data_IF_039447680965
#
_entry.id   IF_039447680965
#
_cell.length_a   1.000
_cell.length_b   1.000
_cell.length_c   1.000
_cell.angle_alpha   90.00
_cell.angle_beta   90.00
_cell.angle_gamma   90.00
#
_symmetry.space_group_name_H-M   'P 1'
#
loop_
_entity.id
_entity.type
_entity.pdbx_description
1 polymer ?
#
# COMPACT_ATOMS: atom_id res chain seq x y z
N UNK A 1 -9.31 14.89 7.98
CA UNK A 1 -10.25 14.93 7.14
C UNK A 1 -10.15 16.24 6.20
N UNK A 2 -9.99 16.65 4.86
CA UNK A 2 -10.05 17.57 4.61
C UNK A 2 -11.09 18.97 4.59
N UNK A 3 -10.94 20.23 5.02
CA UNK A 3 -11.95 20.90 5.04
C UNK A 3 -13.04 21.19 4.18
N UNK A 4 -12.66 20.72 3.19
CA UNK A 4 -13.90 20.78 1.70
C UNK A 4 -14.56 19.76 1.89
N UNK A 5 -14.41 18.61 1.95
CA UNK A 5 -15.09 17.36 2.74
C UNK A 5 -16.46 17.50 3.47
N UNK A 6 -15.84 18.02 4.49
CA UNK A 6 -16.48 18.70 5.50
C UNK A 6 -17.81 19.64 5.32
N UNK A 7 -17.45 20.38 4.48
CA UNK A 7 -18.19 21.35 3.46
C UNK A 7 -19.19 20.47 2.82
N UNK A 8 -19.29 19.91 2.42
CA UNK A 8 -19.71 19.29 1.15
C UNK A 8 -20.79 18.52 2.18
N UNK A 9 -20.63 17.72 3.31
CA UNK A 9 -21.21 16.69 4.17
C UNK A 9 -21.81 17.88 4.91
N UNK A 10 -21.69 18.76 5.09
CA UNK A 10 -22.63 20.04 6.01
C UNK A 10 -23.74 20.52 4.98
N UNK A 11 -23.64 20.79 3.76
CA UNK A 11 -24.48 21.34 2.82
C UNK A 11 -25.50 20.14 2.45
N UNK A 12 -24.58 19.66 2.33
CA UNK A 12 -25.94 17.82 1.36
C UNK A 12 -26.42 16.57 2.54
N UNK A 13 -25.93 17.08 3.70
CA UNK A 13 -26.29 15.38 4.58
C UNK A 13 -26.95 16.78 5.88
N UNK A 14 -28.30 16.15 5.97
CA UNK A 14 -29.25 16.41 6.87
C UNK A 14 -29.24 15.65 8.01
N UNK A 15 -28.95 14.36 7.85
CA UNK A 15 -29.24 13.27 9.38
C UNK A 15 -28.56 11.80 9.10
N UNK A 16 -27.88 11.86 10.37
CA UNK A 16 -27.10 10.33 10.37
C UNK A 16 -27.58 9.11 9.60
N UNK A 17 -29.04 8.78 9.56
CA UNK A 17 -29.64 8.24 8.70
C UNK A 17 -29.35 8.25 7.39
N UNK A 18 -29.47 9.62 6.75
CA UNK A 18 -29.03 9.83 5.56
C UNK A 18 -27.99 9.50 5.20
N UNK A 19 -26.84 9.62 5.86
CA UNK A 19 -25.64 9.55 5.32
C UNK A 19 -25.11 7.96 5.38
N UNK A 20 -25.72 7.19 6.44
CA UNK A 20 -26.01 5.75 6.67
C UNK A 20 -26.50 5.04 5.17
N UNK A 21 -26.84 5.53 4.67
CA UNK A 21 -27.92 5.31 3.31
C UNK A 21 -27.35 4.96 1.95
N UNK A 22 -26.34 6.54 1.95
CA UNK A 22 -26.31 6.32 0.52
C UNK A 22 -25.03 5.57 -0.22
N UNK A 23 -25.29 5.53 -1.46
CA UNK A 23 -24.75 4.49 -2.26
C UNK A 23 -23.42 5.24 -2.68
N UNK A 24 -22.18 4.26 -3.58
CA UNK A 24 -20.90 5.11 -3.83
C UNK A 24 -20.95 5.92 -4.93
N UNK A 25 -21.74 5.68 -5.65
CA UNK A 25 -22.21 6.75 -6.97
C UNK A 25 -23.13 7.95 -6.12
N UNK A 26 -23.70 8.13 -5.18
CA UNK A 26 -24.41 9.12 -4.13
C UNK A 26 -23.41 9.85 -3.91
N UNK A 27 -22.42 9.28 -3.02
CA UNK A 27 -21.41 9.93 -2.17
C UNK A 27 -20.30 10.66 -3.83
N UNK A 28 -20.13 9.72 -4.52
CA UNK A 28 -19.61 10.33 -5.87
C UNK A 28 -20.28 11.66 -5.96
N UNK A 29 -21.34 11.50 -6.52
CA UNK A 29 -21.88 12.79 -6.98
C UNK A 29 -22.71 13.87 -6.12
N UNK A 30 -23.08 13.56 -4.99
CA UNK A 30 -23.44 14.66 -4.07
C UNK A 30 -22.44 14.84 -2.96
N UNK A 31 -21.49 14.24 -2.57
CA UNK A 31 -20.12 14.99 -1.84
C UNK A 31 -18.85 15.12 -2.74
N UNK A 32 -19.34 14.87 -3.72
CA UNK A 32 -18.25 15.43 -4.61
C UNK A 32 -16.91 14.32 -4.31
N UNK A 33 -16.75 13.39 -4.33
CA UNK A 33 -15.81 12.73 -3.35
C UNK A 33 -15.38 11.62 -4.99
N UNK A 34 -14.65 12.11 -5.40
CA UNK A 34 -14.18 11.29 -6.41
C UNK A 34 -12.76 10.16 -6.29
N UNK A 35 -12.37 10.30 -5.50
CA UNK A 35 -10.96 9.31 -5.14
C UNK A 35 -12.18 7.92 -4.52
N UNK A 36 -11.91 6.82 -4.98
CA UNK A 36 -12.53 5.18 -4.22
C UNK A 36 -12.08 5.20 -2.88
N UNK A 37 -10.97 5.71 -2.69
CA UNK A 37 -10.37 5.08 -0.97
C UNK A 37 -10.78 6.14 0.31
N UNK A 38 -11.31 7.65 -0.31
CA UNK A 38 -11.63 8.82 0.10
C UNK A 38 -13.46 8.25 0.89
N UNK A 39 -13.82 7.47 -0.52
CA UNK A 39 -15.47 6.72 0.02
C UNK A 39 -14.95 5.77 0.90
N UNK A 40 -14.42 4.75 0.18
CA UNK A 40 -13.95 3.71 1.45
C UNK A 40 -13.93 4.68 2.74
N UNK A 41 -13.23 5.07 3.09
CA UNK A 41 -12.75 5.71 4.92
C UNK A 41 -14.35 6.22 5.56
N UNK A 42 -14.85 7.20 4.39
CA UNK A 42 -16.50 7.35 4.54
C UNK A 42 -17.31 6.50 5.28
N UNK A 43 -17.50 5.38 4.22
CA UNK A 43 -18.05 4.17 4.67
C UNK A 43 -17.44 3.04 5.49
N UNK A 44 -16.30 3.36 5.40
CA UNK A 44 -15.81 2.25 6.99
C UNK A 44 -15.82 3.48 8.50
N UNK A 45 -15.69 4.29 8.05
CA UNK A 45 -16.50 5.38 9.68
C UNK A 45 -17.95 5.62 9.80
N UNK A 46 -18.65 5.32 9.04
CA UNK A 46 -20.18 5.34 9.46
C UNK A 46 -20.79 3.65 9.67
N UNK A 47 -19.51 2.63 9.28
CA UNK A 47 -19.95 1.76 9.67
C UNK A 47 -19.94 1.14 10.75
N UNK A 48 -18.78 1.51 11.16
CA UNK A 48 -18.12 1.50 12.92
C UNK A 48 -19.25 2.26 14.27
N UNK A 49 -19.33 3.14 13.45
CA UNK A 49 -20.89 4.28 13.83
C UNK A 49 -21.70 3.22 14.67
N UNK A 50 -22.65 2.94 13.68
CA UNK A 50 -23.95 1.87 13.41
C UNK A 50 -23.53 0.71 14.50
N UNK A 51 -22.31 0.21 14.04
CA UNK A 51 -22.10 -1.03 15.01
C UNK A 51 -21.91 -0.22 16.32
N UNK A 52 -21.53 0.36 16.75
CA UNK A 52 -21.60 1.08 17.87
C UNK A 52 -23.06 1.44 18.50
N UNK A 53 -23.45 1.85 17.85
CA UNK A 53 -24.89 2.69 18.01
C UNK A 53 -26.17 1.37 18.57
N UNK A 54 -25.80 0.42 17.43
CA UNK A 54 -26.91 -0.60 17.28
C UNK A 54 -26.65 -1.91 18.17
N UNK A 55 -25.63 -1.82 18.50
CA UNK A 55 -25.16 -2.69 19.93
C UNK A 55 -25.87 -2.85 21.07
N UNK A 56 -26.75 -4.03 21.01
CA UNK A 56 -27.56 -3.60 22.77
C UNK A 56 -26.77 -3.48 24.09
N UNK A 57 -25.42 -4.63 24.15
CA UNK A 57 -24.86 -4.14 25.38
C UNK A 57 -24.24 -2.90 25.25
N UNK A 58 -23.88 -2.07 24.86
CA UNK A 58 -24.11 -0.88 24.97
C UNK A 58 -24.95 0.29 25.35
N UNK A 59 -26.19 0.36 25.17
CA UNK A 59 -27.68 0.63 25.51
C UNK A 59 -28.09 0.50 26.89
N UNK A 60 -26.99 -0.74 27.87
CA UNK A 60 -27.68 -0.48 29.26
C UNK A 60 -26.90 0.23 30.35
N UNK A 61 -25.86 1.17 30.13
CA UNK A 61 -25.50 2.10 30.98
C UNK A 61 -26.12 3.52 30.62
N UNK A 62 -27.08 4.40 31.32
CA UNK A 62 -27.39 5.28 32.02
C UNK A 62 -28.30 6.22 30.73
N UNK A 63 -29.65 6.12 30.99
CA UNK A 63 -30.42 7.02 30.96
C UNK A 63 -29.64 8.51 31.49
N UNK A 64 -29.57 9.89 30.97
CA UNK A 64 -29.97 10.98 31.69
C UNK A 64 -28.86 11.64 32.11
N UNK A 65 -27.83 11.82 31.36
CA UNK A 65 -26.77 13.07 31.36
C UNK A 65 -26.85 13.81 30.11
N UNK A 66 -26.82 15.13 30.34
CA UNK A 66 -26.75 15.56 28.89
C UNK A 66 -25.25 16.46 28.73
N UNK A 67 -25.20 16.60 27.59
CA UNK A 67 -23.95 17.21 26.90
C UNK A 67 -22.71 16.43 26.69
N UNK A 68 -22.38 15.01 26.41
CA UNK A 68 -21.00 14.63 25.87
C UNK A 68 -21.03 15.41 24.13
N UNK A 69 -20.05 15.84 23.85
CA UNK A 69 -20.28 16.68 22.47
C UNK A 69 -19.67 14.72 21.60
N UNK A 70 -20.29 14.73 20.18
CA UNK A 70 -20.09 13.75 19.60
C UNK A 70 -18.36 13.34 18.82
N UNK A 71 -17.63 14.08 19.54
CA UNK A 71 -16.16 14.30 19.42
C UNK A 71 -15.54 13.22 20.75
N UNK A 72 -16.19 13.12 21.52
CA UNK A 72 -16.12 12.28 23.04
C UNK A 72 -16.28 10.83 23.20
N UNK A 73 -16.92 10.41 21.99
CA UNK A 73 -17.17 8.79 22.13
C UNK A 73 -15.80 8.45 21.83
N UNK A 74 -15.47 7.26 22.88
CA UNK A 74 -14.36 6.61 23.25
C UNK A 74 -13.85 5.77 22.06
N UNK A 75 -14.66 5.49 21.33
CA UNK A 75 -14.04 4.63 19.72
C UNK A 75 -13.44 5.68 18.78
N UNK A 76 -14.19 6.83 19.05
CA UNK A 76 -13.15 7.57 17.39
C UNK A 76 -11.73 8.30 17.48
N UNK A 77 -11.84 7.89 18.71
CA UNK A 77 -10.17 8.30 19.23
C UNK A 77 -9.24 7.10 19.36
N UNK A 78 -9.68 5.68 19.67
CA UNK A 78 -8.92 4.46 19.68
C UNK A 78 -8.46 4.59 18.33
N UNK A 79 -9.06 4.34 16.96
CA UNK A 79 -8.09 3.75 15.88
C UNK A 79 -7.59 4.72 15.14
N UNK A 80 -6.19 4.01 14.62
CA UNK A 80 -4.82 4.57 14.59
C UNK A 80 -5.31 5.75 13.13
N UNK A 81 -5.50 6.93 12.96
CA UNK A 81 -5.36 8.02 12.11
C UNK A 81 -4.43 7.52 10.93
N UNK A 82 -4.94 8.19 9.76
CA UNK A 82 -4.36 8.43 8.68
C UNK A 82 -3.09 8.77 8.76
N UNK A 83 -2.24 9.70 9.89
CA UNK A 83 -1.33 10.14 9.91
C UNK A 83 -0.21 9.14 10.59
N UNK A 84 -1.05 8.29 11.80
CA UNK A 84 -0.08 7.55 12.16
C UNK A 84 0.27 6.41 11.61
N UNK A 85 -1.16 5.82 10.59
CA UNK A 85 -0.29 5.17 9.56
C UNK A 85 0.53 5.58 8.72
N UNK A 86 0.25 6.89 7.74
CA UNK A 86 1.26 7.09 7.25
C UNK A 86 2.94 7.25 7.52
N UNK A 87 3.02 7.91 8.95
CA UNK A 87 3.87 8.61 9.29
C UNK A 87 4.93 7.28 10.14
N UNK A 88 4.22 6.26 10.92
CA UNK A 88 4.32 5.75 12.01
C UNK A 88 4.26 4.22 11.58
N UNK A 89 2.91 3.88 11.55
CA UNK A 89 2.94 2.68 10.73
C UNK A 89 3.90 1.76 9.53
N UNK A 90 3.67 2.53 8.19
CA UNK A 90 4.51 2.53 7.53
C UNK A 90 5.97 2.46 7.96
N UNK A 91 6.44 3.01 8.34
CA UNK A 91 7.87 3.35 9.10
C UNK A 91 8.43 2.19 9.42
N UNK A 92 7.15 1.69 10.52
CA UNK A 92 7.70 0.28 11.47
C UNK A 92 7.70 -1.11 10.34
N UNK A 93 6.90 -0.62 9.16
CA UNK A 93 7.25 -2.20 8.35
C UNK A 93 8.17 -2.17 7.73
N UNK A 94 9.36 -1.02 7.55
CA UNK A 94 10.16 -0.49 6.36
C UNK A 94 9.44 -0.05 4.87
N UNK A 95 8.53 0.61 5.21
CA UNK A 95 7.71 0.62 3.75
C UNK A 95 6.91 2.44 3.54
N UNK A 96 8.26 3.32 4.28
CA UNK A 96 7.98 4.88 4.17
C UNK A 96 7.78 5.24 2.97
N UNK A 97 8.31 4.60 1.71
CA UNK A 97 8.25 5.74 0.44
C UNK A 97 6.76 5.85 -0.04
N UNK A 98 5.68 4.24 0.50
CA UNK A 98 4.33 4.61 0.56
C UNK A 98 3.69 5.35 1.16
N UNK A 99 4.35 6.29 2.12
CA UNK A 99 3.89 7.38 2.81
C UNK A 99 2.97 8.02 2.04
N UNK A 100 3.38 9.30 1.03
CA UNK A 100 2.74 9.81 0.30
C UNK A 100 1.14 9.69 -0.09
N UNK A 101 0.90 8.02 -0.80
CA UNK A 101 -0.01 7.63 -1.22
C UNK A 101 -0.60 7.35 0.21
N UNK A 102 -0.43 6.82 0.41
CA UNK A 102 -1.08 6.60 1.92
C UNK A 102 -2.50 7.60 2.49
N UNK A 103 -1.45 9.09 2.81
CA UNK A 103 -1.34 10.11 3.38
C UNK A 103 -2.32 10.94 2.81
N UNK A 104 -2.33 11.27 1.22
CA UNK A 104 -2.89 11.42 -0.44
C UNK A 104 -4.46 11.07 -0.08
N UNK A 105 -4.60 9.52 -0.01
CA UNK A 105 -5.86 8.66 -0.11
C UNK A 105 -6.44 8.48 1.78
N UNK A 106 -6.08 9.25 2.29
CA UNK A 106 -6.12 9.53 3.85
C UNK A 106 -6.26 7.73 4.62
N UNK A 107 -5.98 6.72 4.37
CA UNK A 107 -5.56 5.58 4.79
C UNK A 107 -5.65 5.30 6.39
N UNK A 108 -6.75 4.86 6.90
CA UNK A 108 -6.40 4.79 8.30
C UNK A 108 -6.70 3.55 8.79
N UNK A 109 -6.46 3.52 10.19
CA UNK A 109 -6.57 1.91 10.38
C UNK A 109 -7.97 0.91 10.56
N UNK A 110 -9.05 1.67 9.69
CA UNK A 110 -10.28 1.17 9.66
C UNK A 110 -10.30 0.32 8.22
N UNK A 111 -9.50 1.44 7.29
CA UNK A 111 -9.61 0.64 6.30
C UNK A 111 -8.85 -0.27 6.09
N UNK A 112 -7.71 -0.30 6.43
CA UNK A 112 -6.48 -1.07 6.59
C UNK A 112 -6.99 -2.96 6.07
N UNK A 113 -8.29 -3.23 6.67
CA UNK A 113 -8.60 -4.15 6.14
C UNK A 113 -9.58 -4.72 5.27
N UNK A 114 -9.88 -3.55 4.98
CA UNK A 114 -11.08 -3.20 3.54
C UNK A 114 -9.93 -2.84 2.39
N UNK A 115 -8.71 -2.70 2.03
CA UNK A 115 -8.09 -2.68 0.93
C UNK A 115 -8.18 -3.80 0.23
N UNK A 116 -8.18 -3.49 -0.85
CA UNK A 116 -8.09 -4.49 -1.84
C UNK A 116 -6.72 -4.50 -3.28
N UNK A 117 -6.11 -5.81 -3.59
CA UNK A 117 -5.27 -5.81 -3.69
C UNK A 117 -5.20 -4.53 -5.20
N UNK A 118 -6.24 -4.67 -6.07
CA UNK A 118 -6.92 -3.03 -6.77
C UNK A 118 -6.16 -1.74 -6.09
N UNK A 119 -6.57 -1.82 -4.73
CA UNK A 119 -6.10 -0.75 -3.73
C UNK A 119 -4.91 -0.25 -3.97
N UNK A 120 -3.87 -1.49 -3.14
CA UNK A 120 -2.63 -1.62 -3.32
C UNK A 120 -1.92 -0.88 -4.59
N UNK A 121 -1.89 -1.73 -5.51
CA UNK A 121 -1.26 -1.66 -6.89
C UNK A 121 -2.06 -0.15 -7.30
N UNK A 122 -3.00 0.06 -8.01
CA UNK A 122 -3.81 1.26 -8.76
C UNK A 122 -3.44 2.66 -7.68
N UNK A 123 -3.99 2.39 -6.68
CA UNK A 123 -4.33 3.77 -5.96
C UNK A 123 -2.93 4.28 -4.92
N UNK A 124 -2.38 3.23 -4.67
CA UNK A 124 -1.55 3.44 -3.11
C UNK A 124 -0.36 3.17 -3.52
N UNK A 125 0.15 2.42 -5.06
CA UNK A 125 1.06 2.29 -6.38
C UNK A 125 2.18 1.31 -5.41
N UNK A 126 1.90 0.21 -4.37
CA UNK A 126 2.14 -1.08 -4.31
C UNK A 126 2.12 -2.00 -5.35
N UNK A 127 3.06 -1.75 -5.92
CA UNK A 127 3.44 -2.59 -7.41
C UNK A 127 4.23 -3.89 -6.83
N UNK A 128 5.12 -3.80 -6.03
CA UNK A 128 5.84 -4.76 -5.61
C UNK A 128 5.04 -5.89 -5.09
N UNK A 129 5.72 -7.20 -4.92
CA UNK A 129 4.36 -8.29 -4.35
C UNK A 129 4.89 -8.53 -2.97
N UNK A 130 6.45 -9.05 -2.90
CA UNK A 130 6.79 -8.54 -1.50
C UNK A 130 6.16 -7.10 -0.26
N UNK A 131 5.91 -6.06 -1.06
CA UNK A 131 5.62 -5.11 -0.01
C UNK A 131 4.40 -5.58 0.51
N UNK A 132 3.47 -5.73 -0.40
CA UNK A 132 1.80 -6.43 -0.51
C UNK A 132 1.88 -7.42 0.59
N UNK A 133 2.59 -8.01 0.76
CA UNK A 133 2.67 -9.35 1.66
C UNK A 133 2.93 -9.14 3.13
N UNK A 134 4.04 -7.87 2.95
CA UNK A 134 4.42 -7.35 4.26
C UNK A 134 3.09 -6.57 4.43
N UNK A 135 3.14 -5.78 4.23
CA UNK A 135 1.14 -4.83 4.59
C UNK A 135 0.49 -5.57 5.29
N UNK A 136 0.21 -6.98 4.23
CA UNK A 136 -0.77 -7.92 4.68
C UNK A 136 -0.23 -8.54 6.14
N UNK A 137 0.96 -9.02 6.51
CA UNK A 137 1.63 -9.64 7.51
C UNK A 137 1.67 -8.61 9.10
N UNK A 138 1.24 -6.72 8.37
CA UNK A 138 1.53 -6.15 9.06
C UNK A 138 -0.02 -5.63 9.76
N UNK A 139 -0.83 -5.84 8.63
CA UNK A 139 -2.17 -5.98 9.16
C UNK A 139 -2.75 -6.81 9.60
N UNK A 140 -2.48 -7.98 9.44
CA UNK A 140 -2.85 -9.72 10.55
C UNK A 140 -1.95 -9.50 12.06
N UNK A 141 -0.81 -8.57 11.71
CA UNK A 141 -0.21 -8.09 13.72
C UNK A 141 -1.31 -7.04 13.87
N UNK A 142 -1.72 -5.82 13.92
CA UNK A 142 -2.85 -5.10 14.20
C UNK A 142 -3.96 -6.01 14.65
N UNK A 143 -4.61 -6.87 14.15
CA UNK A 143 -5.72 -7.48 14.19
C UNK A 143 -5.69 -8.62 15.25
N UNK A 144 -4.60 -9.41 15.50
CA UNK A 144 -4.24 -9.59 16.69
C UNK A 144 -4.13 -9.53 17.92
N UNK A 145 -4.04 -7.79 18.15
CA UNK A 145 -3.60 -7.18 19.27
C UNK A 145 -5.16 -6.36 19.18
N UNK A 146 -6.22 -6.61 18.55
CA UNK A 146 -7.12 -5.57 18.01
C UNK A 146 -7.48 -4.57 18.10
N UNK A 147 -6.15 -3.79 17.04
CA UNK A 147 -5.45 -2.60 16.82
C UNK A 147 -5.21 -1.31 18.35
N UNK A 148 -5.10 -2.54 19.24
CA UNK A 148 -4.61 -1.75 20.64
C UNK A 148 -3.00 -1.61 20.42
N UNK A 149 -3.20 -0.31 20.20
CA UNK A 149 -1.07 0.56 19.84
C UNK A 149 -0.59 0.24 21.01
N UNK A 150 -1.51 0.22 21.99
CA UNK A 150 -0.55 0.87 23.66
C UNK A 150 0.09 -0.89 23.75
N UNK A 151 -1.11 -1.82 23.37
CA UNK A 151 -0.39 -3.09 23.65
C UNK A 151 0.71 -3.65 23.17
N UNK A 152 0.74 -3.33 21.96
CA UNK A 152 1.48 -3.56 20.50
C UNK A 152 3.25 -2.90 21.14
N UNK A 153 3.02 -1.24 21.48
CA UNK A 153 4.16 -0.69 22.12
C UNK A 153 5.07 -1.10 23.25
N UNK A 154 3.69 -1.26 23.91
CA UNK A 154 5.06 -2.01 25.39
C UNK A 154 5.43 -3.67 25.02
N UNK A 155 5.03 -4.35 23.89
CA UNK A 155 6.15 -5.47 23.34
C UNK A 155 6.70 -5.26 22.90
N UNK A 156 6.59 -4.28 21.92
CA UNK A 156 7.74 -3.67 21.34
C UNK A 156 9.16 -3.25 22.50
N UNK A 157 8.44 -2.81 23.44
CA UNK A 157 9.68 -2.35 24.54
C UNK A 157 10.20 -3.57 25.06
N UNK A 158 9.54 -4.07 25.50
CA UNK A 158 9.63 -5.20 26.26
C UNK A 158 11.16 -6.41 25.56
N UNK A 159 10.65 -6.23 24.22
CA UNK A 159 12.28 -7.00 23.74
C UNK A 159 13.03 -5.88 22.62
N UNK A 160 13.40 -4.91 23.34
CA UNK A 160 14.15 -3.86 22.80
C UNK A 160 15.37 -4.28 22.21
N UNK A 161 15.97 -4.61 24.12
CA UNK A 161 17.14 -5.36 23.87
C UNK A 161 16.83 -6.90 24.46
N UNK A 162 16.23 -7.72 24.10
CA UNK A 162 16.15 -9.29 23.91
C UNK A 162 15.45 -9.32 22.59
N UNK A 163 16.32 -11.19 21.92
CA UNK A 163 15.79 -11.58 20.86
C UNK A 163 14.29 -12.63 21.48
N UNK A 164 13.74 -11.55 21.85
CA UNK A 164 12.25 -12.71 21.92
C UNK A 164 10.98 -11.40 21.50
N UNK A 165 9.94 -12.63 21.11
CA UNK A 165 8.33 -11.83 20.82
C UNK A 165 8.70 -11.18 19.26
N UNK A 166 9.18 -12.14 17.98
CA UNK A 166 9.46 -11.80 16.93
C UNK A 166 8.65 -10.98 16.24
N UNK A 167 7.02 -11.64 16.42
CA UNK A 167 6.30 -11.23 15.49
C UNK A 167 5.80 -8.90 15.95
N UNK A 168 6.24 -8.78 16.71
CA UNK A 168 6.35 -7.48 17.55
C UNK A 168 7.12 -6.31 16.54
N UNK A 169 8.70 -7.31 16.03
CA UNK A 169 9.69 -6.30 15.95
C UNK A 169 9.66 -5.50 14.50
N UNK A 170 10.11 -4.54 14.89
CA UNK A 170 9.46 -3.23 13.72
C UNK A 170 10.94 -3.05 12.57
N UNK A 171 11.07 -2.77 11.62
CA UNK A 171 11.87 -2.71 10.55
C UNK A 171 13.70 -2.20 10.95
N UNK A 172 13.66 -1.59 11.95
CA UNK A 172 14.27 -1.09 12.74
C UNK A 172 15.30 -2.15 13.87
N UNK A 173 14.27 -2.94 14.76
CA UNK A 173 14.82 -3.78 15.47
C UNK A 173 15.37 -4.91 15.03
N UNK A 174 14.61 -5.49 12.91
CA UNK A 174 15.29 -6.51 12.47
C UNK A 174 16.45 -5.90 11.82
N UNK A 175 16.62 -4.52 11.69
CA UNK A 175 18.04 -4.32 11.47
C UNK A 175 18.91 -4.37 12.39
N UNK A 176 18.57 -3.81 14.08
CA UNK A 176 19.75 -4.17 14.40
C UNK A 176 20.27 -5.59 15.14
N UNK A 177 18.70 -6.49 14.92
CA UNK A 177 19.27 -7.74 14.77
C UNK A 177 20.34 -8.83 14.38
N UNK A 178 19.49 -8.08 12.44
CA UNK A 178 21.03 -8.75 12.07
C UNK A 178 21.90 -8.17 11.83
N UNK A 179 22.13 -6.68 11.95
CA UNK A 179 23.84 -6.39 12.74
C UNK A 179 24.01 -6.49 13.52
N UNK A 180 23.83 -7.69 14.61
CA UNK A 180 24.36 -8.20 15.84
C UNK A 180 24.83 -9.68 15.55
N UNK A 181 24.27 -10.31 14.24
CA UNK A 181 24.33 -11.92 13.86
C UNK A 181 25.46 -11.31 13.12
N UNK A 182 26.28 -10.13 12.12
CA UNK A 182 26.96 -10.01 11.50
C UNK A 182 26.38 -10.07 9.92
N UNK A 183 25.01 -10.04 9.71
CA UNK A 183 24.72 -10.31 8.75
C UNK A 183 24.38 -9.00 7.80
N UNK A 184 24.03 -8.04 8.24
CA UNK A 184 24.30 -6.53 7.91
C UNK A 184 25.41 -5.80 8.51
N UNK A 185 26.08 -5.18 7.52
CA UNK A 185 26.94 -4.09 7.73
C UNK A 185 26.38 -2.59 8.91
N UNK A 186 27.08 -1.95 9.72
CA UNK A 186 26.20 -0.95 10.33
C UNK A 186 26.05 0.22 9.66
N UNK A 187 26.58 0.56 8.52
CA UNK A 187 26.30 1.28 7.65
C UNK A 187 24.68 1.01 6.43
N UNK A 188 24.29 -0.40 6.14
CA UNK A 188 23.06 -0.62 5.51
C UNK A 188 21.96 -0.67 6.22
N UNK A 189 21.02 0.01 5.27
CA UNK A 189 19.75 -0.03 6.14
C UNK A 189 18.99 -1.10 5.38
N UNK A 190 18.11 -1.41 5.76
CA UNK A 190 16.99 -2.69 5.27
C UNK A 190 15.46 -1.55 5.24
N UNK A 191 15.71 -0.13 5.31
CA UNK A 191 14.66 0.86 4.60
C UNK A 191 13.77 0.42 3.21
N UNK A 192 12.67 0.51 3.14
CA UNK A 192 12.44 -0.14 1.74
C UNK A 192 11.74 -1.03 1.29
N UNK A 193 12.67 -2.18 1.99
CA UNK A 193 12.83 -3.40 2.16
C UNK A 193 11.12 -3.85 2.07
N UNK A 194 10.69 -3.80 3.82
CA UNK A 194 9.33 -4.37 3.88
C UNK A 194 9.50 -5.24 4.48
N UNK A 195 10.93 -5.65 4.98
CA UNK A 195 11.10 -6.64 6.25
C UNK A 195 10.83 -5.99 7.58
N UNK A 196 10.19 -6.95 8.18
CA UNK A 196 9.83 -6.95 9.82
C UNK A 196 9.60 -8.07 10.29
N UNK A 197 9.03 -7.96 11.67
CA UNK A 197 9.05 -9.16 12.47
C UNK A 197 7.51 -9.86 11.63
N UNK A 198 6.88 -9.58 11.79
CA UNK A 198 5.45 -10.17 11.33
C UNK A 198 5.67 -10.63 9.91
N UNK A 199 6.21 -10.33 9.19
CA UNK A 199 6.83 -11.25 8.00
C UNK A 199 7.46 -12.28 8.20
N UNK A 200 8.56 -11.72 9.25
CA UNK A 200 9.68 -13.44 9.63
C UNK A 200 9.04 -14.13 10.22
N UNK A 201 7.84 -13.97 10.98
CA UNK A 201 7.24 -15.09 12.19
C UNK A 201 5.89 -15.15 11.07
N UNK A 202 5.27 -14.46 10.16
CA UNK A 202 3.90 -15.30 9.99
C UNK A 202 4.17 -15.73 8.63
N UNK A 203 4.88 -15.28 7.44
CA UNK A 203 5.25 -16.07 6.34
C UNK A 203 5.71 -17.02 6.30
N UNK A 204 5.31 -18.08 5.91
CA UNK A 204 5.63 -19.39 5.31
C UNK A 204 6.61 -19.94 4.32
N UNK A 205 6.84 -18.60 3.77
CA UNK A 205 7.63 -18.86 2.25
C UNK A 205 8.90 -17.96 2.68
N UNK A 206 9.07 -17.23 4.18
CA UNK A 206 10.08 -16.32 4.64
C UNK A 206 11.18 -17.65 5.11
N UNK A 207 12.05 -18.05 4.45
CA UNK A 207 13.33 -18.85 4.55
C UNK A 207 14.72 -18.24 4.42
N UNK A 208 15.57 -18.97 4.93
CA UNK A 208 16.97 -18.06 5.27
C UNK A 208 17.78 -17.98 3.54
N UNK A 209 17.23 -18.54 2.66
CA UNK A 209 17.45 -18.04 1.41
C UNK A 209 17.14 -16.78 0.76
N UNK A 210 15.79 -17.29 1.28
CA UNK A 210 14.96 -15.68 0.52
C UNK A 210 15.17 -14.62 1.41
N UNK A 211 15.29 -14.75 2.74
CA UNK A 211 15.69 -13.43 3.43
C UNK A 211 18.06 -13.10 2.92
N UNK A 212 18.14 -14.60 2.83
CA UNK A 212 19.69 -13.70 2.39
C UNK A 212 19.79 -12.93 0.93
N UNK A 213 19.04 -13.83 0.16
CA UNK A 213 18.66 -12.62 -1.19
C UNK A 213 18.17 -11.37 -0.97
N UNK A 214 17.20 -11.37 0.00
CA UNK A 214 16.86 -10.02 -0.27
C UNK A 214 18.15 -8.98 1.01
N UNK A 215 18.57 -9.37 1.20
CA UNK A 215 19.92 -8.77 1.84
C UNK A 215 21.42 -8.52 1.10
N UNK A 216 20.68 -9.17 0.02
CA UNK A 216 21.78 -8.86 -1.21
C UNK A 216 23.04 -9.94 -0.96
N UNK A 217 23.45 -10.89 0.10
CA UNK A 217 24.41 -11.65 0.78
C UNK A 217 24.59 -12.44 -0.53
N UNK A 218 26.11 -12.64 -1.43
CA UNK A 218 26.42 -13.24 -2.48
C UNK A 218 26.41 -14.61 -2.18
N UNK A 219 25.91 -15.42 -2.83
CA UNK A 219 25.57 -16.72 -3.10
C UNK A 219 26.67 -18.09 -3.43
N UNK A 220 28.08 -16.27 -4.40
CA UNK A 220 29.09 -17.41 -4.83
C UNK A 220 30.62 -16.51 -4.08
N UNK A 221 30.45 -16.98 -2.70
CA UNK A 221 31.56 -16.69 -2.39
C UNK A 221 31.49 -17.20 -0.40
N UNK A 222 31.67 -18.55 -0.69
CA UNK A 222 31.66 -19.59 0.52
C UNK A 222 33.02 -19.39 1.46
N UNK A 223 32.86 -18.39 1.90
CA UNK A 223 34.07 -17.85 2.92
C UNK A 223 33.26 -18.21 4.25
N UNK A 224 33.99 -19.21 5.19
CA UNK A 224 33.37 -19.42 6.20
C UNK A 224 33.05 -19.07 7.46
N UNK A 225 32.95 -17.43 7.42
CA UNK A 225 32.23 -16.34 7.97
C UNK A 225 30.71 -16.46 7.23
N UNK A 226 30.51 -16.26 5.87
CA UNK A 226 29.06 -16.26 5.42
C UNK A 226 28.60 -17.43 5.59
N UNK A 227 29.20 -18.40 5.66
CA UNK A 227 28.29 -19.89 6.05
C UNK A 227 28.13 -19.97 7.71
N UNK A 228 28.99 -19.40 8.79
CA UNK A 228 29.00 -19.39 9.66
C UNK A 228 27.89 -18.10 10.19
N UNK A 229 27.34 -17.27 9.73
CA UNK A 229 26.26 -15.97 9.51
C UNK A 229 24.94 -17.23 9.33
N UNK A 230 25.20 -17.82 8.08
CA UNK A 230 23.98 -17.98 7.68
C UNK A 230 23.28 -19.24 8.78
N UNK A 231 24.19 -20.05 9.16
CA UNK A 231 23.94 -21.22 9.99
C UNK A 231 23.47 -20.41 11.55
N UNK A 232 24.02 -18.95 11.97
CA UNK A 232 23.50 -18.43 13.01
C UNK A 232 22.08 -17.91 12.80
N UNK A 233 21.96 -17.23 11.86
CA UNK A 233 20.36 -16.63 11.20
C UNK A 233 19.78 -18.08 11.29
N UNK A 234 19.72 -19.28 10.78
CA UNK A 234 19.03 -20.19 10.58
C UNK A 234 18.32 -20.12 11.99
N UNK A 235 19.67 -20.49 13.00
CA UNK A 235 19.00 -21.25 14.46
C UNK A 235 18.44 -20.03 14.91
N UNK A 236 18.78 -18.71 15.21
CA UNK A 236 18.17 -17.71 15.78
C UNK A 236 16.68 -17.70 15.40
N UNK A 237 16.89 -17.46 13.80
CA UNK A 237 15.22 -17.42 13.36
C UNK A 237 14.16 -18.75 14.05
N UNK A 238 15.26 -19.76 13.29
CA UNK A 238 14.14 -21.04 13.95
C UNK A 238 13.43 -20.74 15.19
N UNK A 239 14.18 -20.42 16.03
CA UNK A 239 14.28 -20.17 17.75
C UNK A 239 12.84 -19.12 18.01
N UNK A 240 13.17 -17.90 17.39
CA UNK A 240 12.30 -17.23 16.98
C UNK A 240 10.74 -17.60 16.80
N UNK A 241 10.75 -17.92 15.60
CA UNK A 241 9.83 -18.73 14.60
C UNK A 241 8.77 -19.68 15.17
N UNK A 242 9.34 -20.35 16.08
CA UNK A 242 9.05 -22.04 16.55
C UNK A 242 7.33 -21.43 17.24
N UNK A 243 7.84 -20.54 18.04
CA UNK A 243 6.23 -20.08 18.77
C UNK A 243 4.89 -19.71 18.42
N UNK A 244 5.32 -19.43 16.75
CA UNK A 244 4.08 -18.60 16.07
C UNK A 244 3.78 -19.80 14.87
N UNK A 245 4.66 -20.41 14.12
CA UNK A 245 4.29 -22.06 13.42
C UNK A 245 4.17 -23.07 14.39
N UNK A 246 4.03 -23.45 15.44
CA UNK A 246 4.09 -25.05 16.13
C UNK A 246 2.27 -24.65 16.48
N UNK A 247 1.70 -23.69 16.13
CA UNK A 247 0.72 -23.64 16.84
C UNK A 247 -0.07 -22.98 15.19
N UNK A 248 -0.75 -24.29 14.33
CA UNK A 248 -1.71 -23.62 13.21
C UNK A 248 -2.48 -22.69 13.76
N UNK A 249 -1.92 -21.37 14.29
CA UNK A 249 -2.82 -20.13 13.90
C UNK A 249 -3.87 -20.16 13.28
N UNK A 250 -5.29 -20.74 13.89
CA UNK A 250 -6.31 -20.96 12.98
C UNK A 250 -7.05 -19.61 12.82
N UNK A 251 -6.66 -18.32 13.36
CA UNK A 251 -7.09 -17.28 13.11
C UNK A 251 -6.38 -16.68 12.21
N UNK A 252 -4.87 -16.80 11.70
CA UNK A 252 -4.27 -16.13 10.56
C UNK A 252 -5.10 -17.28 9.78
N UNK A 253 -5.82 -17.01 9.14
CA UNK A 253 -5.98 -17.68 7.64
C UNK A 253 -5.16 -16.61 6.54
N UNK A 254 -4.44 -17.02 6.06
CA UNK A 254 -2.89 -17.04 4.87
C UNK A 254 -3.87 -17.58 4.02
N UNK A 255 -4.52 -18.14 3.89
CA UNK A 255 -5.34 -18.61 3.05
C UNK A 255 -6.68 -18.08 2.38
N UNK A 256 -6.93 -17.14 3.70
CA UNK A 256 -8.24 -15.93 3.19
C UNK A 256 -7.67 -14.77 3.60
N UNK A 257 -6.59 -14.49 3.12
CA UNK A 257 -6.47 -13.00 2.91
C UNK A 257 -7.23 -11.88 3.03
N UNK A 258 -7.58 -10.71 3.25
CA UNK A 258 -8.18 -9.92 3.18
C UNK A 258 -8.24 -9.49 1.30
N UNK A 259 -7.29 -10.44 0.63
CA UNK A 259 -7.30 -10.20 -0.76
C UNK A 259 -7.46 -11.61 -1.87
N UNK A 260 -7.82 -12.68 -1.28
CA UNK A 260 -7.77 -13.82 -1.87
C UNK A 260 -9.36 -14.34 -2.42
N UNK A 261 -10.43 -13.20 -2.25
CA UNK A 261 -11.30 -13.20 -3.40
C UNK A 261 -10.84 -12.34 -4.29
N UNK A 262 -9.86 -13.07 -5.43
CA UNK A 262 -10.37 -12.47 -6.73
C UNK A 262 -9.34 -13.27 -7.46
N UNK A 263 -8.93 -14.52 -8.30
CA UNK A 263 -8.54 -14.58 -9.52
C UNK A 263 -8.73 -14.47 -10.73
N UNK A 264 -10.51 -13.65 -10.17
CA UNK A 264 -11.18 -13.95 -11.20
C UNK A 264 -11.77 -12.62 -11.82
N UNK A 265 -10.93 -11.20 -12.30
CA UNK A 265 -11.37 -9.82 -12.13
C UNK A 265 -12.63 -9.82 -12.14
N UNK A 266 -13.21 -9.25 -10.88
CA UNK A 266 -14.44 -8.85 -11.15
C UNK A 266 -13.98 -7.35 -11.14
N UNK A 267 -13.89 -6.80 -12.45
CA UNK A 267 -14.57 -5.65 -13.19
C UNK A 267 -15.97 -5.46 -12.25
N UNK A 268 -15.66 -4.18 -11.38
CA UNK A 268 -16.88 -3.82 -11.12
C UNK A 268 -17.77 -3.89 -12.13
N UNK A 269 -19.32 -4.64 -11.84
CA UNK A 269 -20.04 -4.99 -12.57
C UNK A 269 -20.79 -3.67 -13.42
N UNK A 270 -20.23 -2.78 -13.62
CA UNK A 270 -20.42 -1.58 -14.04
C UNK A 270 -19.44 -0.39 -14.66
N UNK A 271 -18.12 -1.28 -15.02
CA UNK A 271 -16.92 -0.95 -15.53
C UNK A 271 -17.29 -1.28 -17.54
N UNK A 272 -18.17 -0.87 -18.00
CA UNK A 272 -18.54 -0.93 -19.35
C UNK A 272 -19.61 -0.30 -19.70
N UNK A 273 -19.97 1.28 -19.82
CA UNK A 273 -20.05 2.24 -20.10
C UNK A 273 -19.19 3.26 -20.69
N UNK A 274 -18.15 2.62 -21.99
CA UNK A 274 -17.71 3.85 -23.06
C UNK A 274 -18.83 4.74 -23.08
N UNK A 275 -18.27 6.05 -23.18
CA UNK A 275 -19.23 7.49 -22.82
C UNK A 275 -19.09 7.24 -24.94
N UNK A 276 -20.02 6.57 -25.18
CA UNK A 276 -20.16 6.39 -26.82
C UNK A 276 -20.89 8.18 -26.88
N UNK A 277 -19.89 8.73 -27.69
CA UNK A 277 -20.41 10.40 -28.10
C UNK A 277 -21.04 10.18 -29.50
N UNK A 278 -21.81 10.00 -29.36
CA UNK A 278 -23.44 9.35 -30.93
C UNK A 278 -23.60 11.17 -30.33
N UNK A 279 -22.84 11.42 -31.79
CA UNK A 279 -23.17 12.80 -31.92
C UNK A 279 -24.51 12.48 -32.64
N UNK A 280 -25.07 13.55 -31.81
CA UNK A 280 -26.32 12.95 -32.50
C UNK A 280 -26.81 14.42 -33.60
N UNK A 281 -27.20 13.77 -34.98
CA UNK A 281 -27.47 14.48 -35.76
C UNK A 281 -29.15 15.40 -35.81
N UNK A 282 -29.36 16.25 -35.21
CA UNK A 282 -30.24 17.41 -35.12
C UNK A 282 -30.15 18.13 -35.79
N UNK A 283 -30.31 17.79 -37.27
CA UNK A 283 -31.16 19.06 -38.61
C UNK A 283 -31.87 19.46 -37.82
N UNK A 284 -31.81 20.80 -37.60
CA UNK A 284 -32.65 22.46 -37.34
C UNK A 284 -31.73 23.46 -38.41
N UNK A 285 -33.00 23.56 -39.45
CA UNK A 285 -32.53 24.56 -40.30
C UNK A 285 -32.42 25.72 -40.37
N UNK A 286 -31.33 26.28 -40.47
CA UNK A 286 -31.12 27.99 -40.77
C UNK A 286 -30.53 27.84 -42.63
N UNK A 287 -31.34 28.83 -42.81
CA UNK A 287 -30.50 29.17 -44.64
C UNK A 287 -29.47 30.15 -44.31
N UNK A 288 -28.50 30.33 -44.99
CA UNK A 288 -27.70 31.30 -46.01
C UNK A 288 -26.60 30.81 -46.71
N UNK A 289 -27.09 30.71 -47.74
CA UNK A 289 -26.57 31.61 -49.09
C UNK A 289 -25.22 31.44 -49.50
N UNK A 290 -24.54 30.74 -50.46
CA UNK A 290 -23.34 30.69 -50.97
C UNK A 290 -23.01 32.12 -51.63
N UNK A 291 -21.85 32.31 -52.46
CA UNK A 291 -21.45 32.49 -53.78
C UNK A 291 -20.01 31.60 -53.85
N UNK A 292 -19.96 31.13 -55.08
CA UNK A 292 -18.73 31.13 -56.22
C UNK A 292 -17.15 30.99 -55.82
N UNK A 293 -16.74 30.02 -56.56
CA UNK A 293 -15.81 29.14 -57.32
C UNK A 293 -14.98 30.48 -58.00
N UNK A 294 -13.31 29.86 -57.84
CA UNK A 294 -12.36 30.82 -58.40
C UNK A 294 -11.22 29.67 -58.42
N UNK A 295 -10.09 28.94 -59.02
CA UNK A 295 -9.98 28.62 -60.62
C UNK A 295 -8.76 28.94 -60.98
N UNK A 296 -7.77 27.51 -61.28
CA UNK A 296 -7.21 27.48 -62.11
C UNK A 296 -5.59 27.73 -61.80
N UNK A 297 -4.59 26.77 -62.15
CA UNK A 297 -3.18 26.98 -62.63
C UNK A 297 -2.03 26.44 -61.52
N UNK A 298 -0.75 26.28 -62.57
CA UNK A 298 -0.43 24.95 -62.38
C UNK A 298 0.83 24.80 -62.16
N UNK A 299 1.56 23.46 -62.57
CA UNK A 299 3.13 22.71 -63.40
C UNK A 299 4.02 22.51 -62.36
N UNK A 300 4.76 21.72 -62.26
CA UNK A 300 5.58 21.02 -63.02
C UNK A 300 6.35 19.81 -62.52
N UNK A 301 6.76 18.58 -63.00
CA UNK A 301 7.91 18.12 -63.19
C UNK A 301 8.68 17.66 -61.70
N UNK A 302 8.98 16.29 -61.51
CA UNK A 302 9.65 15.31 -62.04
C UNK A 302 10.84 14.87 -60.67
N UNK A 303 11.89 14.17 -60.15
CA UNK A 303 11.78 12.82 -60.58
C UNK A 303 12.27 11.82 -59.76
N UNK A 304 12.45 10.72 -60.06
CA UNK A 304 13.32 9.30 -59.95
C UNK A 304 14.36 9.17 -58.29
N UNK A 305 13.89 8.67 -57.94
CA UNK A 305 14.52 6.48 -57.24
C UNK A 305 15.99 6.86 -57.33
N UNK A 306 16.51 6.32 -55.91
CA UNK A 306 17.31 5.34 -55.18
C UNK A 306 18.89 5.25 -54.91
N UNK A 307 19.20 5.07 -54.00
CA UNK A 307 19.84 4.37 -53.02
C UNK A 307 21.31 3.84 -53.84
N UNK A 308 22.35 3.57 -53.41
CA UNK A 308 22.87 2.82 -51.73
C UNK A 308 24.26 3.30 -51.25
N UNK A 309 24.64 2.49 -49.97
CA UNK A 309 25.31 1.43 -49.38
C UNK A 309 26.77 2.79 -48.69
N UNK A 310 26.86 2.24 -47.40
CA UNK A 310 28.01 1.13 -46.58
C UNK A 310 29.24 2.29 -45.98
N UNK A 311 29.28 2.19 -44.99
CA UNK A 311 30.44 2.96 -44.02
C UNK A 311 30.73 1.90 -42.24
N UNK A 312 31.50 1.24 -42.28
CA UNK A 312 31.69 0.58 -40.82
C UNK A 312 32.88 1.31 -40.13
N UNK A 313 33.25 1.83 -39.14
CA UNK A 313 33.99 2.05 -37.74
C UNK A 313 33.89 0.97 -37.44
N UNK A 314 35.44 0.57 -36.51
CA UNK A 314 35.97 -0.45 -35.35
C UNK A 314 36.37 0.42 -34.46
N UNK A 315 36.12 -0.28 -32.84
CA UNK A 315 37.34 0.67 -31.86
C UNK A 315 38.48 -0.10 -31.60
N UNK A 316 38.86 0.08 -30.05
CA UNK A 316 40.23 0.64 -30.06
C UNK A 316 41.60 -0.31 -30.07
N UNK A 317 43.02 1.08 -29.70
CA UNK A 317 43.94 0.24 -29.46
C UNK A 317 44.46 0.57 -28.06
N UNK A 318 45.35 -0.03 -27.33
CA UNK A 318 46.05 -0.51 -26.58
C UNK A 318 47.82 0.35 -26.60
N UNK A 319 48.38 0.36 -25.38
CA UNK A 319 49.71 0.48 -25.36
C UNK A 319 49.70 0.89 -23.97
N UNK A 320 50.94 0.63 -23.18
CA UNK A 320 51.87 0.14 -22.35
C UNK A 320 52.70 1.60 -21.65
N UNK A 321 52.80 1.39 -20.80
CA UNK A 321 55.06 2.50 -20.58
C UNK A 321 54.90 1.40 -19.14
N UNK A 322 55.93 1.03 -18.80
CA UNK A 322 56.99 0.67 -17.73
C UNK A 322 57.37 2.27 -17.24
N UNK A 323 57.56 2.77 -16.00
CA UNK A 323 58.26 3.70 -15.60
C UNK A 323 59.01 2.87 -13.89
N UNK A 324 60.35 3.08 -13.58
CA UNK A 324 60.75 2.53 -12.55
C UNK A 324 61.83 3.70 -11.97
N UNK A 325 62.15 3.55 -10.93
CA UNK A 325 62.99 4.29 -9.60
C UNK A 325 62.87 6.01 -9.52
N UNK A 326 62.73 6.18 -8.31
CA UNK A 326 63.84 5.43 -7.25
C UNK A 326 63.17 5.33 -6.11
#
# INVERSE_FOLDING_TARGET
>A
MPAWYVAACRANITSGGMIASLSDQEVQRELGISNPLHRLKLRAAVQEIIAYTCNPRNGTSNSGTTGTSPTDLPILQASPNHEWVGNIWLATLGLIQYRRQFMECLVDGRMLEHLTKRDLRVHLKVVDGFHRLSIQCGIALLKRFNYDIDAIEERRSACLNKDTDLIVWTNDRVATWLTTLGALDASSSIDQSGLHGAVLALDADMDIPTLAAMLQIPNSNIETRLVLIISVMKYHLFNLVKPYRSLQLSYINLDNPAFTYDERGEEYPWEDEEISTEVEDQTMGYKESVPQRGGGGPSVSDELYSTPKAGKSVPPSTSSTKGHIH
#
